data_IF_464733322251
#
_entry.id   IF_464733322251
#
_cell.length_a   1.000
_cell.length_b   1.000
_cell.length_c   1.000
_cell.angle_alpha   90.00
_cell.angle_beta   90.00
_cell.angle_gamma   90.00
#
_symmetry.space_group_name_H-M   'P 1'
#
loop_
_entity.id
_entity.type
_entity.pdbx_description
1 polymer ?
#
# COMPACT_ATOMS: atom_id res chain seq x y z
N UNK A 1 2.46 -7.35 -4.18
CA UNK A 1 0.93 -7.47 -4.52
C UNK A 1 0.78 -7.81 -3.06
N UNK A 2 -0.96 -7.49 -2.57
CA UNK A 2 -1.24 -8.30 -1.83
C UNK A 2 -2.05 -9.69 -2.16
N UNK A 3 -1.72 -10.25 -1.01
CA UNK A 3 -3.17 -11.45 -1.11
C UNK A 3 -4.10 -11.55 -1.55
N UNK A 4 -5.05 -13.18 -2.00
CA UNK A 4 -6.50 -12.69 -1.85
C UNK A 4 -6.80 -12.90 -0.72
N UNK A 5 -5.95 -13.28 -0.14
CA UNK A 5 -7.01 -13.18 1.70
C UNK A 5 -6.64 -12.12 2.29
N UNK A 6 -5.60 -11.33 1.55
CA UNK A 6 -5.25 -9.61 2.63
C UNK A 6 -6.05 -9.05 2.12
N UNK A 7 -6.75 -8.82 0.91
CA UNK A 7 -7.58 -8.49 0.15
C UNK A 7 -9.36 -8.28 0.42
N UNK A 8 -9.47 -9.35 1.15
CA UNK A 8 -11.06 -10.13 1.65
C UNK A 8 -10.72 -9.37 3.31
N UNK A 9 -9.40 -9.82 4.07
CA UNK A 9 -9.52 -8.97 5.26
C UNK A 9 -9.81 -7.55 5.45
N UNK A 10 -8.57 -6.58 4.14
CA UNK A 10 -8.96 -5.61 4.19
C UNK A 10 -9.98 -4.87 3.65
N UNK A 11 -10.94 -6.11 3.07
CA UNK A 11 -12.43 -5.01 2.48
C UNK A 11 -13.68 -5.24 3.70
N UNK A 12 -13.35 -6.44 4.90
CA UNK A 12 -14.16 -7.03 6.06
C UNK A 12 -13.69 -5.57 6.32
N UNK A 13 -12.62 -5.57 7.09
CA UNK A 13 -12.56 -4.18 7.89
C UNK A 13 -12.53 -2.86 7.62
N UNK A 14 -12.70 -2.75 6.02
CA UNK A 14 -13.28 -1.76 5.28
C UNK A 14 -14.75 -1.44 5.47
N UNK A 15 -15.29 -1.95 5.27
CA UNK A 15 -16.87 -2.67 5.32
C UNK A 15 -17.50 -2.41 6.84
N UNK A 16 -16.87 -2.74 7.69
CA UNK A 16 -16.82 -2.44 9.09
C UNK A 16 -16.98 -0.97 9.70
N UNK A 17 -15.79 -0.28 8.92
CA UNK A 17 -15.35 1.01 9.59
C UNK A 17 -16.22 2.16 9.30
N UNK A 18 -17.44 1.67 8.21
CA UNK A 18 -18.71 2.60 7.83
C UNK A 18 -18.59 4.14 7.69
N UNK A 19 -17.75 4.75 7.92
CA UNK A 19 -17.76 6.19 7.71
C UNK A 19 -16.02 6.61 8.08
N UNK A 20 -15.95 7.78 7.75
CA UNK A 20 -14.31 8.68 7.35
C UNK A 20 -13.68 8.27 8.63
N UNK A 21 -14.32 9.14 9.64
CA UNK A 21 -14.09 8.99 11.56
C UNK A 21 -13.23 7.26 11.44
N UNK A 22 -14.20 6.38 11.37
CA UNK A 22 -14.11 4.71 11.85
C UNK A 22 -12.84 4.45 10.55
N UNK A 23 -12.78 5.08 9.69
CA UNK A 23 -11.45 4.85 8.69
C UNK A 23 -10.58 5.26 9.48
N UNK A 24 -10.41 6.51 9.15
CA UNK A 24 -8.97 7.30 10.09
C UNK A 24 -8.70 6.27 11.16
N UNK A 25 -9.39 5.59 12.12
CA UNK A 25 -9.12 5.08 13.57
C UNK A 25 -9.20 3.41 13.25
N UNK A 26 -9.79 2.37 12.32
CA UNK A 26 -8.35 2.04 11.65
C UNK A 26 -7.38 1.89 10.92
N UNK A 27 -7.06 3.05 10.16
CA UNK A 27 -5.92 3.24 9.37
C UNK A 27 -4.80 3.19 10.85
N UNK A 28 -5.31 3.93 12.13
CA UNK A 28 -4.47 3.75 12.83
C UNK A 28 -4.08 2.82 13.84
N UNK A 29 -5.12 1.78 13.89
CA UNK A 29 -4.97 0.25 14.59
C UNK A 29 -4.35 -0.49 13.70
N UNK A 30 -4.60 -0.86 12.47
CA UNK A 30 -3.84 -1.56 11.39
C UNK A 30 -2.43 -1.00 11.42
N UNK A 31 -1.92 0.07 11.81
CA UNK A 31 -0.77 0.82 11.59
C UNK A 31 0.07 0.10 12.81
N UNK A 32 -0.84 0.76 13.92
CA UNK A 32 -0.17 0.04 15.40
C UNK A 32 -0.22 -1.30 15.32
N UNK A 33 -1.07 -2.19 15.15
CA UNK A 33 -1.09 -3.74 14.81
C UNK A 33 0.57 -4.46 13.80
N UNK A 34 0.18 -4.09 13.14
CA UNK A 34 1.45 -3.98 12.05
C UNK A 34 2.97 -4.05 13.20
N UNK A 35 3.03 -2.44 13.17
CA UNK A 35 4.50 -2.28 14.13
C UNK A 35 4.49 -3.47 15.22
N UNK A 36 3.42 -3.76 16.06
CA UNK A 36 3.31 -4.80 17.00
C UNK A 36 4.18 -6.67 16.71
N UNK A 37 2.68 -7.01 15.51
CA UNK A 37 3.40 -8.12 14.84
C UNK A 37 4.99 -8.30 13.70
N UNK A 38 5.02 -6.88 13.71
CA UNK A 38 6.76 -7.13 12.86
C UNK A 38 7.22 -7.28 13.82
N UNK A 39 7.66 -7.27 15.13
CA UNK A 39 7.97 -6.71 16.11
C UNK A 39 8.86 -8.33 15.76
N UNK A 40 10.65 -8.98 15.69
CA UNK A 40 11.15 -9.81 15.41
C UNK A 40 10.90 -10.73 16.67
N UNK A 41 10.61 -10.46 17.86
CA UNK A 41 10.47 -11.18 19.54
C UNK A 41 8.74 -11.63 19.02
N UNK A 42 8.06 -10.81 18.87
CA UNK A 42 6.51 -10.79 18.63
C UNK A 42 6.28 -12.03 17.22
N UNK A 43 6.51 -11.52 16.49
CA UNK A 43 6.80 -12.57 15.25
C UNK A 43 7.04 -13.72 15.36
N UNK A 44 8.34 -14.44 15.80
CA UNK A 44 8.68 -15.52 16.09
C UNK A 44 7.92 -16.34 17.36
N UNK A 45 7.42 -15.54 18.24
CA UNK A 45 6.33 -16.65 18.74
C UNK A 45 4.89 -16.93 18.28
N UNK A 46 4.13 -15.47 17.71
CA UNK A 46 3.48 -15.67 17.14
C UNK A 46 3.35 -16.52 15.64
N UNK A 47 3.96 -16.78 15.13
CA UNK A 47 3.87 -17.79 13.43
C UNK A 47 4.86 -19.56 13.94
N UNK A 48 5.34 -19.55 15.26
CA UNK A 48 5.82 -20.65 16.03
C UNK A 48 4.10 -22.08 15.72
N UNK A 49 4.12 -22.93 15.23
CA UNK A 49 3.43 -23.84 15.23
C UNK A 49 3.30 -24.67 16.25
N UNK A 50 4.51 -24.82 17.15
CA UNK A 50 4.70 -25.58 18.35
C UNK A 50 4.00 -24.67 19.44
N UNK A 51 4.20 -23.46 19.27
CA UNK A 51 3.16 -22.64 20.59
C UNK A 51 1.19 -22.86 20.33
N UNK A 52 0.41 -23.16 21.24
CA UNK A 52 -0.79 -23.24 21.34
C UNK A 52 -1.47 -22.09 20.95
N UNK A 53 -2.15 -22.17 20.09
CA UNK A 53 -2.92 -20.73 19.33
C UNK A 53 -3.61 -19.90 20.73
N UNK A 54 -3.83 -20.62 21.68
CA UNK A 54 -4.31 -19.67 22.93
C UNK A 54 -3.00 -18.80 23.33
N UNK A 55 -1.84 -19.82 23.44
CA UNK A 55 -0.77 -18.41 24.08
C UNK A 55 -0.55 -17.69 23.33
N UNK A 56 -0.65 -17.52 22.07
CA UNK A 56 -0.52 -17.11 21.44
C UNK A 56 -1.66 -15.85 21.31
N UNK A 57 -2.72 -15.81 21.04
CA UNK A 57 -3.78 -14.68 21.77
C UNK A 57 -3.72 -13.96 22.77
N UNK A 58 -3.33 -14.94 23.82
CA UNK A 58 -3.38 -13.90 24.98
C UNK A 58 -2.06 -13.15 25.32
N UNK A 59 -1.07 -13.10 24.27
CA UNK A 59 0.39 -12.76 24.23
C UNK A 59 -0.59 -11.44 23.61
N UNK A 60 -1.29 -11.56 22.56
CA UNK A 60 -1.82 -10.04 21.89
C UNK A 60 -2.85 -9.81 22.77
N UNK A 61 -3.67 -10.35 23.46
CA UNK A 61 -4.10 -9.50 24.29
C UNK A 61 -3.45 -8.57 25.23
N UNK A 62 -2.40 -9.15 25.67
CA UNK A 62 -1.49 -7.86 26.70
C UNK A 62 -0.86 -6.94 25.91
N UNK A 63 -0.46 -7.47 24.68
CA UNK A 63 0.37 -6.60 24.19
C UNK A 63 -0.48 -5.07 23.78
N UNK A 64 -1.92 -5.58 23.05
CA UNK A 64 -2.63 -4.75 22.48
C UNK A 64 -3.68 -3.76 23.34
N UNK A 65 -4.04 -2.67 23.34
CA UNK A 65 -5.24 -2.15 23.90
C UNK A 65 -6.21 -2.06 23.46
N UNK A 66 -6.28 -1.64 21.95
CA UNK A 66 -7.43 -1.91 21.61
C UNK A 66 -8.57 -2.97 21.33
N UNK A 67 -9.25 -3.55 21.98
CA UNK A 67 -10.48 -4.72 21.44
C UNK A 67 -10.17 -4.90 20.23
N UNK A 68 -10.88 -4.27 19.59
CA UNK A 68 -11.23 -4.68 17.57
C UNK A 68 -9.64 -4.42 17.15
N UNK A 69 -8.56 -4.30 17.02
CA UNK A 69 -7.26 -4.65 16.64
C UNK A 69 -7.21 -5.90 17.37
N UNK A 70 -7.28 -6.10 18.41
CA UNK A 70 -7.10 -7.90 19.09
C UNK A 70 -8.17 -8.48 18.34
N UNK A 71 -9.33 -8.58 17.98
CA UNK A 71 -10.16 -9.79 17.03
C UNK A 71 -9.66 -9.56 16.10
N UNK A 72 -9.43 -8.73 15.15
CA UNK A 72 -8.62 -8.63 14.06
C UNK A 72 -7.03 -9.78 14.39
N UNK A 73 -6.46 -9.49 15.22
CA UNK A 73 -5.03 -10.11 15.65
C UNK A 73 -5.66 -11.67 15.74
N UNK A 74 -6.69 -11.98 16.47
CA UNK A 74 -6.71 -13.11 16.91
C UNK A 74 -7.65 -13.64 15.79
N UNK A 75 -7.85 -13.49 14.80
CA UNK A 75 -8.63 -13.97 13.77
C UNK A 75 -7.64 -14.59 12.31
N UNK A 76 -6.12 -13.55 12.41
CA UNK A 76 -5.12 -13.71 11.71
C UNK A 76 -4.71 -14.52 12.49
N UNK A 77 -4.39 -15.21 13.70
CA UNK A 77 -3.65 -16.07 14.44
C UNK A 77 -4.06 -17.24 14.48
N UNK A 78 -5.79 -17.53 14.44
CA UNK A 78 -6.47 -18.65 14.08
C UNK A 78 -6.29 -19.36 12.58
N UNK A 79 -6.33 -18.11 11.83
CA UNK A 79 -5.82 -18.51 10.59
C UNK A 79 -4.48 -19.08 10.26
N UNK A 80 -3.63 -18.70 10.90
CA UNK A 80 -2.11 -18.75 10.43
C UNK A 80 -1.87 -17.70 8.94
N UNK A 81 -2.21 -16.34 9.39
CA UNK A 81 -2.25 -15.18 8.47
C UNK A 81 -1.34 -14.30 9.23
N UNK A 82 -1.15 -14.24 10.54
CA UNK A 82 -0.18 -13.01 10.90
C UNK A 82 0.79 -12.59 10.06
N UNK A 83 1.51 -12.89 9.30
CA UNK A 83 2.45 -12.40 7.83
C UNK A 83 2.02 -11.45 7.16
N UNK A 84 0.54 -11.64 7.05
CA UNK A 84 -0.26 -10.82 6.00
C UNK A 84 -0.61 -9.56 6.55
N UNK A 85 -0.40 -9.28 7.70
CA UNK A 85 -0.73 -7.79 8.18
C UNK A 85 -0.37 -6.93 7.83
N UNK A 86 1.02 -6.83 7.09
CA UNK A 86 1.33 -5.76 6.01
C UNK A 86 0.66 -5.15 5.12
N UNK A 87 0.48 -6.48 4.30
CA UNK A 87 0.03 -6.42 3.01
C UNK A 87 -1.98 -6.02 3.12
N UNK A 88 -2.65 -6.80 4.10
CA UNK A 88 -3.98 -6.27 4.82
C UNK A 88 -3.82 -4.73 5.07
N UNK A 89 -2.91 -3.94 6.20
CA UNK A 89 -3.06 -2.78 6.32
C UNK A 89 -2.49 -1.78 5.21
N UNK A 90 -1.81 -2.33 4.11
CA UNK A 90 -1.34 -1.34 2.81
C UNK A 90 -2.65 -1.34 1.53
N UNK A 91 -3.45 -2.37 1.86
CA UNK A 91 -4.71 -2.78 0.91
C UNK A 91 -6.38 -1.89 1.46
N UNK A 92 -5.99 -1.91 3.23
CA UNK A 92 -6.85 -1.71 3.93
C UNK A 92 -7.07 0.41 3.41
N UNK A 93 -5.37 0.72 3.47
CA UNK A 93 -5.37 2.22 2.80
C UNK A 93 -5.56 2.72 1.46
N UNK A 94 -5.17 1.44 0.15
CA UNK A 94 -5.42 1.87 -0.66
C UNK A 94 -7.41 2.28 -0.72
N UNK A 95 -7.92 1.00 -0.03
CA UNK A 95 -9.56 1.08 0.01
C UNK A 95 -9.84 2.98 0.60
N UNK A 96 -9.32 3.40 1.84
CA UNK A 96 -9.65 4.41 2.25
C UNK A 96 -9.02 5.88 1.36
N UNK A 97 -7.93 5.93 0.59
CA UNK A 97 -7.38 6.38 -0.16
C UNK A 97 -8.37 6.95 -1.34
N UNK A 98 -9.05 5.71 -1.81
CA UNK A 98 -9.89 5.50 -3.19
C UNK A 98 -11.14 6.17 -2.56
N UNK A 99 -12.06 5.58 -1.38
CA UNK A 99 -13.12 6.19 -1.07
C UNK A 99 -12.97 8.02 -0.45
N UNK A 100 -12.25 8.15 0.15
CA UNK A 100 -11.35 9.99 0.09
C UNK A 100 -11.27 10.51 -0.94
N UNK A 101 -11.55 9.39 -2.64
CA UNK A 101 -10.98 10.57 -3.63
C UNK A 101 -9.83 11.24 -3.71
N UNK A 102 -8.57 9.89 -2.95
CA UNK A 102 -7.03 10.43 -3.15
C UNK A 102 -6.85 8.96 -3.60
N UNK A 103 -5.34 9.33 -4.51
CA UNK A 103 -4.78 8.53 -4.96
C UNK A 103 -3.40 8.45 -4.67
N UNK A 104 -2.27 7.30 -4.49
CA UNK A 104 -1.01 7.53 -4.30
C UNK A 104 -0.73 7.21 -5.76
N UNK A 105 0.35 7.90 -5.77
CA UNK A 105 1.16 7.71 -7.07
C UNK A 105 3.04 7.66 -6.62
N UNK A 106 3.54 6.45 -7.15
CA UNK A 106 5.11 6.08 -7.27
C UNK A 106 5.57 7.33 -8.14
N UNK A 107 6.22 7.85 -8.57
CA UNK A 107 6.73 8.71 -9.44
C UNK A 107 8.52 8.05 -9.63
N UNK A 108 8.80 7.80 -10.47
CA UNK A 108 10.16 7.31 -10.35
C UNK A 108 10.84 8.15 -11.48
N UNK A 109 11.68 8.72 -11.12
CA UNK A 109 12.45 9.74 -12.08
C UNK A 109 14.18 9.25 -11.95
N UNK A 110 14.73 9.71 -13.35
CA UNK A 110 16.35 10.02 -13.07
C UNK A 110 17.02 10.28 -12.72
N UNK A 111 16.49 11.85 -12.17
CA UNK A 111 16.72 12.57 -10.95
C UNK A 111 15.79 13.01 -9.82
N UNK A 112 16.54 13.84 -8.81
CA UNK A 112 15.82 14.01 -8.04
C UNK A 112 15.11 15.37 -8.56
N UNK A 113 13.74 15.10 -8.27
CA UNK A 113 12.79 16.10 -8.37
C UNK A 113 12.66 17.68 -7.22
N UNK A 114 12.80 18.46 -8.13
CA UNK A 114 12.61 19.99 -6.91
C UNK A 114 10.99 19.93 -6.44
N UNK A 115 10.90 21.15 -5.48
CA UNK A 115 9.44 21.27 -5.25
C UNK A 115 8.77 21.64 -6.15
N UNK A 116 9.17 22.27 -7.14
CA UNK A 116 8.27 23.12 -8.18
C UNK A 116 7.77 21.97 -9.28
N UNK A 117 8.60 21.32 -9.42
CA UNK A 117 8.50 20.04 -10.41
C UNK A 117 7.24 18.95 -9.45
N UNK A 118 7.45 18.74 -8.67
CA UNK A 118 6.69 17.86 -7.68
C UNK A 118 5.18 18.07 -7.87
N UNK A 119 5.64 19.54 -7.56
CA UNK A 119 4.16 20.11 -7.57
C UNK A 119 2.85 20.58 -8.82
N UNK A 120 3.94 20.66 -10.03
CA UNK A 120 3.85 20.54 -11.04
C UNK A 120 3.03 18.91 -11.82
N UNK A 121 3.87 17.88 -11.40
CA UNK A 121 3.71 16.75 -12.01
C UNK A 121 1.99 16.18 -10.94
N UNK A 122 2.15 16.53 -9.60
CA UNK A 122 0.91 16.15 -8.86
C UNK A 122 -0.30 16.91 -9.32
N UNK A 123 0.24 18.41 -9.95
CA UNK A 123 -1.24 18.71 -10.36
C UNK A 123 -1.75 17.98 -12.06
N UNK A 124 -1.14 18.04 -12.86
CA UNK A 124 -1.27 17.21 -13.96
C UNK A 124 -1.38 15.71 -13.73
N UNK A 125 -0.97 14.83 -12.98
CA UNK A 125 -1.62 13.93 -12.87
C UNK A 125 -3.17 13.90 -11.72
N UNK A 126 -3.15 14.77 -10.99
CA UNK A 126 -4.46 14.99 -10.06
C UNK A 126 -5.81 15.31 -11.32
N UNK A 127 -5.25 16.05 -12.65
CA UNK A 127 -6.57 16.93 -13.48
C UNK A 127 -6.93 15.41 -14.73
N UNK A 128 -5.41 14.60 -14.38
CA UNK A 128 -5.87 13.42 -15.53
C UNK A 128 -6.59 12.57 -14.75
N UNK A 129 -6.08 11.91 -13.51
CA UNK A 129 -7.38 11.07 -12.79
C UNK A 129 -8.57 11.74 -12.21
N UNK A 130 -8.74 12.64 -12.14
CA UNK A 130 -9.97 13.29 -11.55
C UNK A 130 -9.88 12.98 -9.63
N UNK A 131 -8.73 12.62 -9.21
CA UNK A 131 -8.58 12.47 -7.91
C UNK A 131 -7.38 13.69 -7.34
N UNK A 132 -7.51 13.71 -5.90
CA UNK A 132 -5.93 14.15 -5.20
C UNK A 132 -4.63 13.33 -5.35
N UNK A 133 -3.69 13.73 -5.98
CA UNK A 133 -3.02 12.97 -6.10
C UNK A 133 -1.82 12.85 -4.83
N UNK A 134 -1.46 12.25 -3.81
CA UNK A 134 -0.57 12.12 -3.15
C UNK A 134 0.55 11.29 -3.80
N UNK A 135 1.63 12.44 -4.12
CA UNK A 135 3.07 11.81 -4.58
C UNK A 135 4.32 11.29 -4.04
N UNK A 136 4.98 9.91 -4.62
CA UNK A 136 6.29 9.27 -3.48
C UNK A 136 7.33 9.43 -4.98
N UNK A 137 8.47 9.90 -4.60
CA UNK A 137 8.94 10.24 -5.31
C UNK A 137 10.28 9.46 -5.10
N UNK A 138 10.62 8.70 -6.14
CA UNK A 138 11.46 7.65 -6.51
C UNK A 138 13.14 7.70 -7.62
N UNK A 139 13.93 7.70 -6.82
CA UNK A 139 15.27 8.26 -8.16
C UNK A 139 15.57 6.83 -8.57
N UNK A 140 15.78 6.62 -9.74
CA UNK A 140 16.40 5.65 -10.70
C UNK A 140 17.31 5.59 -11.35
N UNK A 141 18.81 5.74 -11.37
CA UNK A 141 19.33 6.64 -12.30
C UNK A 141 19.05 5.41 -13.90
N UNK A 142 18.76 4.22 -13.66
CA UNK A 142 18.66 3.49 -15.14
C UNK A 142 17.84 4.32 -16.15
N UNK A 143 17.07 5.08 -15.61
CA UNK A 143 15.90 5.69 -16.44
C UNK A 143 17.02 6.85 -17.18
N UNK A 144 16.95 6.65 -18.31
CA UNK A 144 17.69 7.89 -19.54
C UNK A 144 17.09 9.11 -19.06
N UNK A 145 15.64 9.19 -18.93
CA UNK A 145 14.99 10.50 -19.13
C UNK A 145 13.86 10.31 -18.90
N UNK A 146 12.90 11.27 -18.18
CA UNK A 146 11.60 10.96 -17.85
C UNK A 146 10.96 10.78 -16.85
N UNK A 147 9.52 10.24 -16.79
CA UNK A 147 9.19 9.62 -15.32
C UNK A 147 8.23 8.62 -15.80
N UNK A 148 8.13 7.50 -14.94
CA UNK A 148 7.15 6.34 -14.59
C UNK A 148 6.36 6.73 -13.44
N UNK A 149 5.15 6.58 -13.93
CA UNK A 149 4.29 6.67 -12.84
C UNK A 149 3.18 5.31 -12.60
N UNK A 150 3.47 5.41 -10.99
CA UNK A 150 2.77 3.60 -10.89
C UNK A 150 1.70 4.25 -9.89
N UNK A 151 0.61 4.03 -10.14
CA UNK A 151 -1.06 3.91 -8.64
C UNK A 151 -1.91 3.42 -8.57
N UNK A 152 -1.86 2.10 -8.10
CA UNK A 152 -2.76 0.71 -7.97
C UNK A 152 -1.75 -0.15 -8.89
N UNK A 153 -2.69 -0.89 -9.91
CA UNK A 153 -1.99 -1.93 -10.84
C UNK A 153 -1.50 -1.37 -12.24
N UNK A 154 -1.51 -0.13 -12.10
CA UNK A 154 -1.70 0.57 -13.94
C UNK A 154 -0.31 1.21 -13.46
N UNK A 155 0.53 1.37 -14.52
CA UNK A 155 1.75 1.65 -14.99
C UNK A 155 1.67 2.72 -15.97
N UNK A 156 2.11 4.14 -16.06
CA UNK A 156 2.30 5.06 -16.85
C UNK A 156 3.75 5.12 -16.92
N UNK A 157 4.46 4.73 -18.16
CA UNK A 157 5.48 5.06 -18.65
C UNK A 157 5.83 6.41 -19.68
N UNK A 158 6.58 6.91 -19.31
CA UNK A 158 6.60 8.27 -19.97
C UNK A 158 7.98 8.49 -20.09
N UNK A 159 8.81 7.87 -19.53
CA UNK A 159 10.12 7.45 -20.07
C UNK A 159 10.94 7.61 -21.64
N UNK A 160 12.09 8.75 -21.53
CA UNK A 160 12.87 8.93 -22.74
C UNK A 160 12.83 7.42 -23.73
N UNK A 161 12.82 6.37 -23.28
CA UNK A 161 13.53 4.93 -23.53
C UNK A 161 12.26 4.62 -24.57
N UNK A 162 10.98 4.77 -23.63
CA UNK A 162 10.12 3.94 -24.26
C UNK A 162 9.22 5.08 -25.48
N UNK A 163 9.25 6.26 -25.55
CA UNK A 163 9.30 7.34 -26.42
C UNK A 163 10.19 7.11 -27.65
N UNK A 164 11.40 6.79 -27.30
CA UNK A 164 11.95 6.17 -28.65
C UNK A 164 11.37 4.89 -29.06
N UNK A 165 11.34 4.29 -28.63
CA UNK A 165 11.05 2.75 -28.88
C UNK A 165 9.44 3.26 -29.66
N UNK A 166 8.45 3.72 -29.42
CA UNK A 166 7.40 4.17 -29.59
C UNK A 166 8.03 5.22 -31.29
N UNK A 167 8.17 6.44 -31.28
CA UNK A 167 9.13 6.63 -32.64
C UNK A 167 9.63 5.79 -33.81
N UNK A 168 10.51 4.88 -33.25
CA UNK A 168 11.15 3.89 -33.91
C UNK A 168 10.00 2.86 -34.57
N UNK A 169 8.81 2.29 -34.12
CA UNK A 169 8.23 1.19 -34.29
C UNK A 169 7.18 1.94 -35.32
N UNK A 170 6.81 3.25 -35.13
CA UNK A 170 6.10 3.88 -36.27
C UNK A 170 6.63 4.14 -37.41
N UNK A 171 8.29 4.63 -37.69
CA UNK A 171 8.99 4.60 -38.74
C UNK A 171 8.72 3.45 -39.53
N UNK A 172 9.12 2.35 -38.50
CA UNK A 172 8.98 1.11 -39.31
C UNK A 172 7.75 0.81 -39.73
N UNK A 173 7.09 0.98 -39.46
CA UNK A 173 5.33 0.75 -39.97
C UNK A 173 5.01 1.39 -40.85
N UNK A 174 5.56 2.69 -40.95
CA UNK A 174 5.29 3.22 -42.11
C UNK A 174 6.50 3.30 -43.51
N UNK A 175 7.50 2.48 -43.41
CA UNK A 175 8.13 2.07 -44.37
C UNK A 175 7.86 0.70 -45.61
#
# INVERSE_FOLDING_TARGET
>A
MATAAAKRYARAVFELAGGEREIDEWTRRLSELRDLLSDEKVAAVLTNPTIPSEQRMDLIASASRDPEATNLAKLLIEANRVDEIGAIADEFQDLADDAAGRVRATVTTAVELGARDRDRVAVELSQRLGKTVTMRVEVDPRILGGLKVQYGDRLIDASVATRLQQLRRRLTEAS
#
